data_IF_802874752892
#
_entry.id   IF_802874752892
#
_cell.length_a   1.000
_cell.length_b   1.000
_cell.length_c   1.000
_cell.angle_alpha   90.00
_cell.angle_beta   90.00
_cell.angle_gamma   90.00
#
_symmetry.space_group_name_H-M   'P 1'
#
loop_
_entity.id
_entity.type
_entity.pdbx_description
1 polymer ?
#
# COMPACT_ATOMS: atom_id res chain seq x y z
N UNK A 1 -18.89 20.55 -8.81
CA UNK A 1 -20.31 20.86 -8.23
C UNK A 1 -20.93 20.67 -9.48
N UNK A 2 -20.80 21.44 -10.42
CA UNK A 2 -21.61 21.30 -11.65
C UNK A 2 -22.62 20.34 -12.26
N UNK A 3 -21.85 18.94 -12.50
CA UNK A 3 -21.97 17.63 -12.43
C UNK A 3 -22.93 16.75 -11.36
N UNK A 4 -22.91 17.46 -10.37
CA UNK A 4 -23.61 16.81 -8.89
C UNK A 4 -24.58 17.47 -8.87
N UNK A 5 -24.82 18.90 -9.31
CA UNK A 5 -26.11 20.07 -8.74
C UNK A 5 -27.44 19.39 -10.20
N UNK A 6 -26.88 18.71 -10.97
CA UNK A 6 -27.73 17.69 -12.08
C UNK A 6 -28.50 16.76 -11.24
N UNK A 7 -27.54 15.91 -10.42
CA UNK A 7 -28.33 14.83 -9.78
C UNK A 7 -28.93 15.41 -8.31
N UNK A 8 -28.23 15.89 -7.34
CA UNK A 8 -28.57 17.21 -6.12
C UNK A 8 -28.75 18.38 -6.27
N UNK A 9 -30.13 18.71 -7.03
CA UNK A 9 -29.98 20.08 -7.54
C UNK A 9 -29.64 21.49 -6.31
N UNK A 10 -30.04 20.92 -5.09
CA UNK A 10 -29.73 22.20 -3.91
C UNK A 10 -27.94 21.75 -3.22
N UNK A 11 -27.41 20.93 -3.81
CA UNK A 11 -25.97 20.68 -3.34
C UNK A 11 -25.23 21.59 -2.95
N UNK A 12 -25.03 22.79 -3.90
CA UNK A 12 -24.08 24.09 -3.54
C UNK A 12 -24.54 24.57 -1.86
N UNK A 13 -26.11 24.66 -1.86
CA UNK A 13 -26.36 25.09 0.16
C UNK A 13 -25.95 24.42 0.84
N UNK A 14 -25.59 23.17 0.35
CA UNK A 14 -25.37 22.28 1.55
C UNK A 14 -23.83 21.38 1.66
N UNK A 15 -22.51 22.24 1.20
CA UNK A 15 -21.63 21.71 0.94
C UNK A 15 -20.80 22.57 2.34
N UNK A 16 -20.49 22.46 3.45
CA UNK A 16 -19.37 23.40 4.10
C UNK A 16 -18.15 23.26 3.87
N UNK A 17 -17.42 22.35 3.65
CA UNK A 17 -16.13 21.70 2.63
C UNK A 17 -16.05 21.25 1.58
N UNK A 18 -14.87 21.84 0.76
CA UNK A 18 -14.59 21.37 -0.24
C UNK A 18 -13.53 21.12 -0.68
N UNK A 19 -13.08 20.06 -0.84
CA UNK A 19 -11.28 19.93 -1.41
C UNK A 19 -11.38 19.00 -2.86
N UNK A 20 -9.90 19.38 -3.49
CA UNK A 20 -9.83 18.41 -4.71
C UNK A 20 -8.09 17.81 -4.60
N UNK A 21 -8.04 16.32 -4.79
CA UNK A 21 -6.49 16.02 -4.69
C UNK A 21 -6.53 15.70 -6.65
N UNK A 22 -5.66 15.92 -6.65
CA UNK A 22 -4.70 15.12 -8.20
C UNK A 22 -3.55 14.36 -8.12
N UNK A 23 -3.14 13.91 -8.78
CA UNK A 23 -2.07 13.00 -9.28
C UNK A 23 -1.03 13.94 -8.40
N UNK A 24 -0.99 14.68 -8.90
CA UNK A 24 0.53 15.76 -8.02
C UNK A 24 0.22 15.79 -6.36
N UNK A 25 -0.97 15.99 -6.04
CA UNK A 25 -1.08 16.00 -4.79
C UNK A 25 -0.94 14.97 -4.00
N UNK A 26 -0.95 13.91 -4.95
CA UNK A 26 -0.90 12.59 -4.19
C UNK A 26 0.90 12.26 -4.25
N UNK A 27 1.28 12.85 -5.25
CA UNK A 27 3.17 12.52 -5.42
C UNK A 27 3.55 13.05 -4.14
N UNK A 28 3.29 14.42 -3.98
CA UNK A 28 3.45 15.54 -3.14
C UNK A 28 3.33 14.35 -1.75
N UNK A 29 2.76 14.14 -1.31
CA UNK A 29 2.25 13.79 0.15
C UNK A 29 2.77 11.90 0.42
N UNK A 30 2.92 10.93 -1.07
CA UNK A 30 3.29 9.55 -0.85
C UNK A 30 4.22 9.29 -1.21
N UNK A 31 4.79 9.74 -2.13
CA UNK A 31 6.31 10.34 -2.99
C UNK A 31 5.83 9.06 -4.78
N UNK A 32 4.99 8.83 -4.59
CA UNK A 32 4.07 7.30 -5.21
C UNK A 32 4.18 8.66 -6.99
N UNK A 33 5.66 7.21 -7.63
CA UNK A 33 5.63 7.60 -8.87
C UNK A 33 4.49 7.95 -10.10
N UNK A 34 4.11 9.26 -10.75
CA UNK A 34 3.29 9.47 -11.37
C UNK A 34 1.96 9.47 -10.76
N UNK A 35 2.21 10.23 -9.01
CA UNK A 35 0.93 10.04 -8.31
C UNK A 35 -0.15 9.50 -8.10
N UNK A 36 -0.23 7.71 -8.70
CA UNK A 36 -1.04 7.10 -8.06
C UNK A 36 -1.28 7.10 -6.79
N UNK A 37 -2.86 6.68 -6.70
CA UNK A 37 -3.62 6.62 -5.56
C UNK A 37 -3.23 5.18 -5.00
N UNK A 38 -2.80 4.24 -5.90
CA UNK A 38 -3.03 2.65 -5.19
C UNK A 38 -1.19 2.52 -5.46
N UNK A 39 -0.56 1.48 -4.24
CA UNK A 39 0.50 1.33 -4.49
C UNK A 39 0.81 0.35 -5.94
N UNK A 40 2.12 -0.37 -5.52
CA UNK A 40 2.33 -1.31 -6.98
C UNK A 40 1.27 -1.98 -7.52
N UNK A 41 1.53 -2.06 -9.03
CA UNK A 41 0.20 -3.30 -9.48
C UNK A 41 0.05 -4.17 -9.29
N UNK A 42 -0.77 -5.42 -9.31
CA UNK A 42 -1.55 -6.29 -8.69
C UNK A 42 -0.33 -7.48 -9.26
N UNK A 43 0.58 -7.76 -10.20
CA UNK A 43 1.79 -8.44 -10.70
C UNK A 43 2.73 -8.21 -9.93
N UNK A 44 2.86 -6.73 -9.19
CA UNK A 44 4.07 -6.38 -8.14
C UNK A 44 4.19 -7.45 -7.06
N UNK A 45 2.59 -7.98 -6.25
CA UNK A 45 2.50 -9.09 -5.28
C UNK A 45 3.51 -10.11 -5.42
N UNK A 46 3.58 -11.06 -6.46
CA UNK A 46 4.77 -12.25 -7.01
C UNK A 46 6.12 -11.50 -6.49
N UNK A 47 6.20 -10.53 -6.89
CA UNK A 47 7.92 -10.04 -7.11
C UNK A 47 8.53 -9.25 -5.67
N UNK A 48 7.35 -8.77 -5.06
CA UNK A 48 7.07 -8.28 -3.92
C UNK A 48 7.32 -9.70 -2.71
N UNK A 49 6.51 -10.74 -2.75
CA UNK A 49 6.46 -11.96 -1.60
C UNK A 49 7.66 -12.76 -2.09
N UNK A 50 8.54 -12.39 -3.36
CA UNK A 50 9.54 -13.64 -3.31
C UNK A 50 10.16 -12.85 -3.45
N UNK A 51 10.79 -11.30 -2.76
CA UNK A 51 11.82 -10.77 -2.68
C UNK A 51 12.48 -11.39 -1.78
N UNK A 52 12.46 -11.85 -0.48
CA UNK A 52 13.39 -12.85 0.42
C UNK A 52 14.17 -13.29 -0.31
N UNK A 53 13.80 -14.71 -1.49
CA UNK A 53 14.29 -15.38 -2.13
C UNK A 53 15.25 -15.31 -3.03
N UNK A 54 15.35 -14.36 -3.66
CA UNK A 54 16.26 -13.54 -4.55
C UNK A 54 17.41 -12.47 -3.49
N UNK A 55 16.91 -12.32 -2.59
CA UNK A 55 17.92 -11.23 -2.01
C UNK A 55 17.66 -11.61 -0.15
N UNK A 56 18.32 -12.63 0.18
CA UNK A 56 18.12 -12.67 1.52
C UNK A 56 18.09 -11.41 2.89
N UNK A 57 16.92 -11.56 3.68
CA UNK A 57 17.37 -10.74 4.22
C UNK A 57 16.73 -8.88 3.99
N UNK A 58 15.77 -9.39 2.90
CA UNK A 58 15.37 -7.86 2.29
C UNK A 58 14.06 -8.07 2.15
N UNK A 59 12.93 -7.95 2.57
CA UNK A 59 11.66 -8.05 2.82
C UNK A 59 10.91 -6.42 2.41
N UNK A 60 9.68 -6.41 1.72
CA UNK A 60 8.94 -5.35 1.25
C UNK A 60 7.37 -5.67 1.85
N UNK A 61 7.02 -4.77 2.30
CA UNK A 61 5.43 -4.49 2.58
C UNK A 61 5.02 -2.90 1.94
N UNK A 62 3.48 -2.92 2.33
CA UNK A 62 3.09 -1.48 1.86
C UNK A 62 1.54 -1.92 0.97
N UNK A 63 1.59 -0.85 -0.07
CA UNK A 63 0.31 -0.95 -0.51
C UNK A 63 0.41 -1.56 -2.19
N UNK A 64 0.13 -2.97 -2.22
CA UNK A 64 -0.04 -3.54 -3.41
C UNK A 64 -1.00 -4.28 -4.17
N UNK A 65 -1.18 -3.42 -5.28
CA UNK A 65 -2.57 -3.37 -5.99
C UNK A 65 -3.59 -3.32 -5.59
N UNK A 66 -4.51 -3.91 -5.98
CA UNK A 66 -5.84 -3.62 -5.81
C UNK A 66 -6.57 -4.80 -4.25
N UNK A 67 -5.92 -5.95 -4.18
CA UNK A 67 -6.06 -6.56 -2.92
C UNK A 67 -5.38 -6.10 -2.06
N UNK A 68 -4.19 -6.03 -1.70
CA UNK A 68 -3.53 -5.80 -0.67
C UNK A 68 -3.17 -4.04 -0.85
N UNK A 69 -4.22 -3.40 -1.22
CA UNK A 69 -3.94 -1.86 -0.85
C UNK A 69 -5.72 -1.60 -0.07
N UNK A 70 -5.50 -0.07 -0.28
CA UNK A 70 -6.33 0.02 0.73
C UNK A 70 -5.76 -0.09 2.38
N UNK A 71 -6.30 0.42 3.45
CA UNK A 71 -6.15 0.42 4.70
C UNK A 71 -5.78 -0.89 5.41
N UNK A 72 -7.29 -1.86 5.26
CA UNK A 72 -7.49 -3.39 5.64
C UNK A 72 -6.21 -4.06 4.89
N UNK A 73 -5.86 -3.88 3.09
CA UNK A 73 -5.39 -4.46 2.44
C UNK A 73 -3.55 -4.43 3.07
N UNK A 74 -3.44 -3.35 3.45
CA UNK A 74 -1.51 -2.87 3.43
C UNK A 74 -1.86 -3.34 4.82
N UNK A 75 -2.40 -2.92 6.19
CA UNK A 75 -2.39 -3.65 7.61
C UNK A 75 -2.57 -5.47 7.23
N UNK A 76 -2.90 -5.70 5.97
CA UNK A 76 -3.00 -7.67 6.22
C UNK A 76 -1.56 -7.78 5.97
N UNK A 77 -1.10 -7.15 4.94
CA UNK A 77 0.32 -7.43 3.90
C UNK A 77 0.97 -7.28 5.17
N UNK A 78 1.26 -5.64 5.48
CA UNK A 78 2.31 -5.67 6.98
C UNK A 78 2.16 -6.87 7.81
N UNK A 79 1.37 -7.45 8.44
CA UNK A 79 1.58 -8.50 9.30
C UNK A 79 1.84 -9.85 8.34
N UNK A 80 1.34 -10.41 7.01
CA UNK A 80 2.30 -11.38 6.60
C UNK A 80 3.90 -11.03 6.39
N UNK A 81 4.06 -9.75 6.23
CA UNK A 81 5.80 -9.30 5.62
C UNK A 81 6.16 -9.46 7.08
N UNK A 82 6.04 -9.26 8.51
CA UNK A 82 6.32 -9.42 9.69
C UNK A 82 6.22 -10.91 10.25
N UNK A 83 5.59 -11.82 9.60
CA UNK A 83 5.42 -13.16 9.96
C UNK A 83 6.64 -13.76 9.58
N UNK A 84 6.99 -13.39 8.39
CA UNK A 84 8.06 -14.12 7.30
C UNK A 84 9.27 -12.99 7.85
N UNK A 85 9.20 -11.78 8.04
CA UNK A 85 10.59 -11.41 8.65
C UNK A 85 11.10 -12.36 10.31
N UNK A 86 9.55 -12.18 11.25
CA UNK A 86 9.95 -13.15 11.73
C UNK A 86 10.67 -14.80 12.43
N UNK A 87 10.13 -15.46 11.08
CA UNK A 87 10.28 -16.63 10.66
C UNK A 87 11.91 -16.42 10.63
N UNK A 88 12.20 -15.39 9.27
CA UNK A 88 13.74 -15.39 8.91
C UNK A 88 14.52 -15.22 10.40
N UNK A 89 14.35 -14.32 11.05
CA UNK A 89 15.25 -14.57 12.12
C UNK A 89 15.41 -15.49 13.30
N UNK A 90 14.29 -16.42 13.08
CA UNK A 90 14.25 -17.71 14.11
C UNK A 90 15.14 -18.41 13.77
N UNK A 91 15.12 -18.98 12.23
CA UNK A 91 15.65 -19.70 11.26
C UNK A 91 17.49 -19.20 11.53
N UNK A 92 17.60 -18.27 11.66
CA UNK A 92 19.41 -17.49 11.68
C UNK A 92 19.60 -18.29 13.13
N UNK A 93 18.75 -17.48 14.14
CA UNK A 93 19.05 -18.09 15.68
C UNK A 93 19.13 -19.41 15.98
N UNK A 94 18.53 -20.38 15.11
CA UNK A 94 18.65 -21.63 15.22
C UNK A 94 19.88 -22.24 14.41
N UNK A 95 20.01 -21.85 13.63
CA UNK A 95 21.43 -21.70 12.67
C UNK A 95 22.68 -21.40 13.93
N UNK A 96 22.69 -20.42 14.37
CA UNK A 96 23.90 -19.86 15.28
C UNK A 96 23.99 -20.64 16.36
N UNK A 97 22.95 -21.69 16.89
CA UNK A 97 23.18 -22.06 18.02
C UNK A 97 23.52 -23.56 17.67
N UNK A 98 23.80 -24.45 15.78
CA UNK A 98 24.26 -25.24 15.84
C UNK A 98 25.71 -25.08 15.85
N UNK A 99 26.77 -24.07 15.67
CA UNK A 99 27.81 -24.12 15.47
C UNK A 99 28.38 -23.87 16.93
#
# INVERSE_FOLDING_TARGET
LVALEKIIPDIRGKVDHIEAATPRTIQYYTQHASGASFGTKFEGLDVSSSLPDHAPGLFHAGSVGIIMSGWLGTMNYGVITANKVDSFLRSKLSSKHQD
#
